data_IF_418878419705
#
_entry.id   IF_418878419705
#
_cell.length_a   1.000
_cell.length_b   1.000
_cell.length_c   1.000
_cell.angle_alpha   90.00
_cell.angle_beta   90.00
_cell.angle_gamma   90.00
#
_symmetry.space_group_name_H-M   'P 1'
#
loop_
_entity.id
_entity.type
_entity.pdbx_description
1 polymer ?
#
# COMPACT_ATOMS: atom_id res chain seq x y z
N UNK A 1 25.09 48.07 16.39
CA UNK A 1 24.63 46.66 17.46
C UNK A 1 24.83 46.07 16.35
N UNK A 2 25.15 44.77 16.33
CA UNK A 2 25.27 43.44 15.45
C UNK A 2 23.86 42.72 15.84
N UNK A 3 22.93 42.63 14.65
CA UNK A 3 22.02 41.90 14.95
C UNK A 3 22.32 40.43 15.38
N UNK A 4 21.99 40.27 16.24
CA UNK A 4 21.65 38.83 16.74
C UNK A 4 21.01 38.02 16.12
N UNK A 5 21.11 37.31 14.99
CA UNK A 5 20.16 36.74 14.80
C UNK A 5 20.14 35.56 15.74
N UNK A 6 18.70 35.54 16.29
CA UNK A 6 18.39 34.16 17.30
C UNK A 6 18.09 32.90 16.64
N UNK A 7 19.12 32.20 16.17
CA UNK A 7 18.45 31.23 15.08
C UNK A 7 17.76 30.12 16.36
N UNK A 8 16.22 30.68 15.49
CA UNK A 8 14.88 30.39 16.16
C UNK A 8 15.32 28.44 16.09
N UNK A 9 15.00 27.77 17.10
CA UNK A 9 15.56 26.24 17.39
C UNK A 9 14.37 25.70 16.09
N UNK A 10 15.11 24.40 15.49
CA UNK A 10 14.72 24.11 14.18
C UNK A 10 13.20 23.14 14.73
N UNK A 11 12.23 23.03 14.38
CA UNK A 11 11.34 21.94 14.95
C UNK A 11 10.71 21.11 13.71
N UNK A 12 10.21 20.06 14.57
CA UNK A 12 9.49 18.63 14.13
C UNK A 12 8.40 19.25 13.15
N UNK A 13 8.80 19.14 11.55
CA UNK A 13 7.00 19.05 10.83
C UNK A 13 6.06 18.24 11.48
N UNK A 14 6.32 17.31 12.28
CA UNK A 14 4.75 16.40 12.76
C UNK A 14 4.69 16.97 14.25
N UNK A 15 5.63 16.67 15.20
CA UNK A 15 5.22 16.84 16.69
C UNK A 15 5.40 18.39 17.19
N UNK A 16 6.10 19.31 16.07
CA UNK A 16 5.82 20.80 16.00
C UNK A 16 7.36 20.72 17.53
N UNK A 17 7.77 19.91 17.97
CA UNK A 17 8.77 19.84 19.21
C UNK A 17 10.13 20.59 18.49
N UNK A 18 10.52 21.26 19.07
CA UNK A 18 12.20 22.15 18.98
C UNK A 18 12.84 21.39 19.93
N UNK A 19 14.92 21.18 19.82
CA UNK A 19 15.38 20.68 20.71
C UNK A 19 15.57 19.36 20.77
N UNK A 20 15.03 18.62 19.87
CA UNK A 20 14.78 17.32 19.64
C UNK A 20 15.87 16.70 18.44
N UNK A 21 16.53 15.46 18.42
CA UNK A 21 17.24 14.74 17.59
C UNK A 21 16.51 14.66 16.02
N UNK A 22 16.66 14.99 15.40
CA UNK A 22 16.48 14.74 14.22
C UNK A 22 16.94 13.27 13.23
N UNK A 23 15.48 12.58 12.26
CA UNK A 23 16.36 11.98 10.98
C UNK A 23 16.57 12.39 9.67
N UNK A 24 17.15 11.42 9.10
CA UNK A 24 16.70 11.38 8.12
C UNK A 24 15.46 10.62 7.32
N UNK A 25 14.57 11.63 7.29
CA UNK A 25 13.49 11.06 6.05
C UNK A 25 13.62 10.81 4.83
N UNK A 26 12.69 9.65 4.26
CA UNK A 26 12.49 9.49 2.78
C UNK A 26 11.04 10.37 2.52
N UNK A 27 10.96 10.90 1.39
CA UNK A 27 10.14 11.44 1.00
C UNK A 27 8.59 10.20 0.37
N UNK A 28 9.07 9.36 -0.28
CA UNK A 28 8.45 8.08 -0.45
C UNK A 28 9.56 7.31 0.32
N UNK A 29 8.53 6.40 0.80
CA UNK A 29 9.04 5.43 1.87
C UNK A 29 10.48 4.51 0.96
N UNK A 30 11.72 4.56 1.78
CA UNK A 30 12.76 3.79 1.35
C UNK A 30 12.34 2.00 0.31
N UNK A 31 11.36 1.77 0.94
CA UNK A 31 10.56 0.60 0.43
C UNK A 31 10.52 0.55 -0.96
N UNK A 32 9.34 1.32 -0.89
CA UNK A 32 9.40 1.98 -3.00
C UNK A 32 10.53 1.97 -3.84
N UNK A 33 11.25 2.98 -3.31
CA UNK A 33 12.77 2.80 -4.20
C UNK A 33 13.63 3.77 -3.70
N UNK A 34 14.69 3.69 -4.24
CA UNK A 34 15.89 4.89 -3.83
C UNK A 34 16.91 5.39 -5.04
N UNK A 35 16.72 6.56 -5.00
CA UNK A 35 17.00 6.72 -6.88
C UNK A 35 18.18 7.58 -6.52
N UNK A 36 19.40 6.81 -6.06
CA UNK A 36 20.48 7.65 -6.29
C UNK A 36 21.04 8.75 -5.55
N UNK A 37 21.84 9.14 -5.86
CA UNK A 37 21.95 10.95 -5.44
C UNK A 37 20.42 11.44 -5.17
N UNK A 38 19.21 11.43 -6.00
CA UNK A 38 18.20 12.19 -6.58
C UNK A 38 17.36 11.99 -5.22
N UNK A 39 17.88 10.92 -5.08
CA UNK A 39 16.64 10.46 -3.57
C UNK A 39 16.11 11.43 -2.34
N UNK A 40 15.10 11.90 -2.81
CA UNK A 40 14.07 13.04 -2.15
C UNK A 40 14.16 12.60 -0.71
N UNK A 41 14.81 13.30 0.56
CA UNK A 41 14.63 13.20 1.92
C UNK A 41 15.09 14.65 2.64
N UNK A 42 14.48 14.34 3.43
CA UNK A 42 14.26 15.36 4.28
C UNK A 42 15.66 15.35 5.48
N UNK A 43 16.04 16.27 5.58
CA UNK A 43 17.07 16.47 6.32
C UNK A 43 16.76 17.63 7.49
N UNK A 44 16.64 17.09 8.63
CA UNK A 44 16.54 18.00 9.57
C UNK A 44 15.25 18.74 10.16
N UNK A 45 14.67 17.86 9.50
CA UNK A 45 12.74 18.40 9.33
C UNK A 45 12.10 17.21 10.25
N UNK A 46 12.26 16.41 10.44
CA UNK A 46 11.44 15.06 11.00
C UNK A 46 12.17 14.61 12.84
N UNK A 47 12.03 14.92 13.21
CA UNK A 47 12.51 13.95 14.56
C UNK A 47 12.58 12.38 14.58
N UNK A 48 13.39 11.88 15.17
CA UNK A 48 13.77 10.24 15.40
C UNK A 48 12.45 9.55 16.05
N UNK A 49 11.74 10.13 16.57
CA UNK A 49 10.21 9.03 17.30
C UNK A 49 9.72 9.37 16.06
N UNK A 50 8.86 10.27 15.83
CA UNK A 50 8.08 10.62 14.91
C UNK A 50 8.52 9.77 13.69
N UNK A 51 9.61 9.72 13.49
CA UNK A 51 10.21 9.21 12.06
C UNK A 51 10.19 7.43 12.49
N UNK A 52 10.25 7.09 13.53
CA UNK A 52 10.85 5.66 13.91
C UNK A 52 8.77 5.40 13.95
N UNK A 53 7.90 6.09 15.09
CA UNK A 53 6.69 5.84 14.90
C UNK A 53 5.88 5.55 13.87
N UNK A 54 5.95 6.60 12.73
CA UNK A 54 4.98 6.63 11.54
C UNK A 54 5.71 5.69 10.62
N UNK A 55 7.33 5.43 10.72
CA UNK A 55 7.91 3.98 9.83
C UNK A 55 7.05 2.94 9.94
N UNK A 56 6.65 3.00 11.28
CA UNK A 56 5.88 1.34 11.80
C UNK A 56 4.76 1.54 11.27
N UNK A 57 4.11 2.17 11.88
CA UNK A 57 2.50 1.99 11.84
C UNK A 57 1.99 2.63 9.88
N UNK A 58 2.67 3.28 9.50
CA UNK A 58 2.36 4.03 8.34
C UNK A 58 3.05 3.53 6.92
N UNK A 59 4.33 3.53 7.19
CA UNK A 59 5.36 2.89 5.96
C UNK A 59 5.45 1.81 5.58
N UNK A 60 5.36 0.71 6.48
CA UNK A 60 5.21 -0.47 6.75
C UNK A 60 3.92 -1.66 6.28
N UNK A 61 2.98 -0.27 6.69
CA UNK A 61 1.60 -0.89 6.24
C UNK A 61 1.51 -0.59 4.73
N UNK A 62 1.82 0.44 4.08
CA UNK A 62 1.58 0.33 2.70
C UNK A 62 2.51 -0.33 1.82
N UNK A 63 3.99 -0.90 2.38
CA UNK A 63 5.07 -1.50 2.05
C UNK A 63 4.59 -2.92 1.52
N UNK A 64 3.34 -3.39 2.45
CA UNK A 64 3.99 -5.01 2.26
C UNK A 64 1.78 -5.28 2.84
N UNK A 65 1.29 -4.50 3.44
CA UNK A 65 -0.13 -4.61 3.36
C UNK A 65 -1.07 -3.36 2.89
N UNK A 66 -0.85 -3.61 1.87
CA UNK A 66 -1.31 -2.77 0.69
C UNK A 66 -1.26 -3.09 -0.84
N UNK A 67 -2.35 -2.81 -1.46
CA UNK A 67 -2.48 -2.86 -3.36
C UNK A 67 -0.96 -2.44 -3.43
N UNK A 68 -0.41 -1.18 -3.17
CA UNK A 68 1.06 -0.67 -3.60
C UNK A 68 1.95 -1.51 -3.04
N UNK A 69 1.83 -2.00 -1.73
CA UNK A 69 2.78 -3.07 -1.30
C UNK A 69 3.55 -4.43 -2.17
N UNK A 70 1.93 -5.09 -2.94
CA UNK A 70 1.13 -6.03 -3.87
C UNK A 70 2.11 -5.69 -5.05
N UNK A 71 2.10 -4.60 -5.71
CA UNK A 71 2.76 -4.38 -6.79
C UNK A 71 4.23 -3.88 -6.88
N UNK A 72 4.42 -3.16 -5.42
CA UNK A 72 6.21 -3.36 -5.40
C UNK A 72 6.40 -4.58 -4.89
N UNK A 73 5.78 -5.50 -4.71
CA UNK A 73 6.34 -7.26 -5.09
C UNK A 73 6.49 -7.50 -5.92
N UNK A 74 5.66 -7.33 -7.00
CA UNK A 74 5.87 -7.55 -8.42
C UNK A 74 6.97 -7.07 -9.30
N UNK A 75 7.02 -5.35 -9.21
CA UNK A 75 7.62 -5.05 -9.98
C UNK A 75 9.35 -4.75 -9.34
N UNK A 76 9.36 -4.93 -7.47
CA UNK A 76 10.89 -4.59 -7.40
C UNK A 76 11.91 -6.03 -6.38
N UNK A 77 12.99 -6.02 -7.56
CA UNK A 77 13.09 -7.16 -6.70
C UNK A 77 13.30 -7.16 -5.30
N UNK A 78 13.49 -8.52 -4.58
CA UNK A 78 13.73 -8.57 -2.74
C UNK A 78 15.17 -8.02 -2.53
N UNK A 79 14.78 -6.76 -1.72
CA UNK A 79 16.48 -6.75 -1.18
C UNK A 79 17.01 -7.61 -0.35
N UNK A 80 18.24 -8.36 -0.73
CA UNK A 80 18.97 -9.28 -0.10
C UNK A 80 19.27 -9.18 1.57
N UNK A 81 18.82 -10.05 2.14
CA UNK A 81 19.18 -9.92 3.76
C UNK A 81 18.35 -9.38 4.92
N UNK A 82 16.90 -9.40 4.64
CA UNK A 82 16.43 -8.62 5.45
C UNK A 82 15.09 -9.82 5.45
N UNK A 83 14.74 -10.36 6.64
CA UNK A 83 13.53 -11.18 6.60
C UNK A 83 12.17 -10.54 6.76
N UNK A 84 11.74 -10.34 5.58
CA UNK A 84 10.24 -9.62 5.83
C UNK A 84 9.22 -10.65 6.38
N UNK A 85 9.14 -10.36 7.80
CA UNK A 85 8.38 -10.90 8.09
C UNK A 85 6.66 -10.29 8.53
N UNK A 86 5.30 -10.47 7.25
CA UNK A 86 4.61 -10.10 7.21
C UNK A 86 3.27 -11.01 6.86
N UNK A 87 2.19 -10.44 7.69
CA UNK A 87 1.18 -11.06 7.89
C UNK A 87 -0.17 -10.29 6.96
N UNK A 88 -0.34 -10.72 6.02
CA UNK A 88 -1.37 -9.86 5.03
C UNK A 88 -2.59 -9.78 6.02
N UNK A 89 -3.60 -8.86 6.27
CA UNK A 89 -4.67 -8.27 6.95
C UNK A 89 -5.55 -7.72 5.87
N UNK A 90 -5.32 -6.65 5.12
CA UNK A 90 -5.70 -6.23 4.25
C UNK A 90 -6.02 -6.25 2.84
N UNK A 91 -4.74 -7.51 2.30
CA UNK A 91 -5.17 -8.12 0.99
C UNK A 91 -5.53 -9.19 1.19
N UNK A 92 -6.77 -9.94 0.44
CA UNK A 92 -7.05 -11.38 0.23
C UNK A 92 -6.64 -11.57 -1.17
N UNK A 93 -6.06 -12.43 -1.77
CA UNK A 93 -5.41 -12.97 -3.09
C UNK A 93 -6.34 -14.35 -3.10
N UNK A 94 -6.77 -14.87 -3.85
CA UNK A 94 -7.48 -15.74 -4.19
C UNK A 94 -7.46 -16.41 -5.71
N UNK A 95 -7.59 -18.01 -5.43
CA UNK A 95 -7.55 -18.54 -6.87
C UNK A 95 -8.91 -18.22 -7.35
N UNK A 96 -8.87 -18.36 -8.54
CA UNK A 96 -10.98 -17.95 -9.15
C UNK A 96 -11.24 -19.73 -8.56
N UNK A 97 -12.75 -19.43 -8.65
CA UNK A 97 -13.92 -20.79 -8.23
C UNK A 97 -14.06 -21.25 -9.74
N UNK A 98 -13.26 -21.56 -10.34
CA UNK A 98 -13.57 -22.52 -11.71
C UNK A 98 -12.69 -23.55 -11.60
N UNK A 99 -13.40 -24.66 -12.60
CA UNK A 99 -13.09 -25.38 -12.69
C UNK A 99 -11.93 -25.99 -12.93
N UNK A 100 -11.28 -24.91 -14.08
CA UNK A 100 -9.91 -25.50 -14.39
C UNK A 100 -8.69 -25.26 -13.35
N UNK A 101 -9.36 -25.02 -12.46
CA UNK A 101 -8.25 -24.29 -11.13
C UNK A 101 -8.23 -26.06 -10.10
N UNK A 102 -8.78 -26.37 -10.46
CA UNK A 102 -9.29 -28.09 -9.62
C UNK A 102 -9.50 -27.90 -8.15
N UNK A 103 -8.81 -28.46 -7.42
CA UNK A 103 -8.97 -28.42 -5.87
C UNK A 103 -8.03 -27.50 -5.45
N UNK A 104 -8.09 -26.27 -5.99
CA UNK A 104 -7.18 -25.26 -5.39
C UNK A 104 -7.99 -23.85 -5.59
N UNK A 105 -9.63 -24.32 -6.61
CA UNK A 105 -10.76 -23.67 -6.41
C UNK A 105 -10.98 -22.43 -5.62
N UNK A 106 -10.31 -21.38 -5.36
CA UNK A 106 -10.97 -20.14 -4.23
C UNK A 106 -9.65 -20.44 -3.26
N UNK A 107 -8.59 -20.73 -3.41
CA UNK A 107 -7.56 -21.15 -2.44
C UNK A 107 -7.53 -19.61 -1.89
N UNK A 108 -7.12 -19.05 -0.70
CA UNK A 108 -6.45 -18.05 -0.48
C UNK A 108 -4.76 -18.18 -0.39
N UNK A 109 -3.82 -17.00 -1.21
CA UNK A 109 -2.98 -17.21 -1.70
C UNK A 109 -2.17 -15.92 -0.50
N UNK A 110 -0.98 -16.20 -0.45
CA UNK A 110 -0.36 -14.94 0.51
C UNK A 110 1.40 -14.85 -0.46
N UNK A 111 1.50 -14.18 -0.57
CA UNK A 111 2.82 -13.48 -0.96
C UNK A 111 3.79 -13.49 0.02
N UNK A 112 5.10 -14.67 -0.04
CA UNK A 112 6.24 -15.28 0.34
C UNK A 112 7.15 -14.16 0.37
N UNK A 113 7.14 -12.97 1.16
CA UNK A 113 8.17 -11.58 1.00
C UNK A 113 9.30 -11.29 0.49
N UNK A 114 10.30 -13.26 1.54
CA UNK A 114 11.29 -13.36 0.47
C UNK A 114 11.80 -13.80 -0.52
N UNK A 115 10.63 -14.60 -1.01
CA UNK A 115 10.79 -14.87 -2.90
C UNK A 115 9.89 -14.55 -3.26
N UNK A 116 9.19 -13.34 -3.37
CA UNK A 116 8.13 -13.30 -4.09
C UNK A 116 7.30 -13.47 -4.64
N UNK A 117 7.19 -14.61 -4.38
CA UNK A 117 6.49 -16.26 -4.85
C UNK A 117 5.30 -16.39 -4.21
N UNK A 118 3.88 -16.30 -4.72
CA UNK A 118 2.71 -16.67 -4.23
C UNK A 118 2.83 -17.91 -3.68
N UNK A 119 2.36 -18.66 -2.41
CA UNK A 119 1.91 -19.82 -1.69
C UNK A 119 0.51 -19.88 -1.45
N UNK A 120 0.15 -21.06 -1.73
CA UNK A 120 -1.14 -21.27 -0.66
C UNK A 120 -1.14 -20.71 0.55
N UNK A 121 -1.93 -20.73 1.49
CA UNK A 121 -2.40 -20.27 2.92
C UNK A 121 -2.86 -22.15 3.24
N UNK A 122 -2.11 -22.22 4.39
CA UNK A 122 -2.46 -23.16 5.36
C UNK A 122 -4.35 -23.15 5.66
N UNK A 123 -5.23 -24.01 5.01
CA UNK A 123 -6.51 -23.54 5.06
C UNK A 123 -7.24 -24.85 5.08
N UNK A 124 -8.38 -24.46 5.23
CA UNK A 124 -9.75 -25.38 5.25
C UNK A 124 -10.75 -24.70 4.10
N UNK A 125 -10.90 -24.98 3.19
CA UNK A 125 -11.86 -24.91 2.31
C UNK A 125 -12.95 -25.45 2.08
N UNK A 126 -14.57 -24.77 2.15
CA UNK A 126 -16.02 -25.77 2.68
C UNK A 126 -17.29 -25.15 1.63
N UNK A 127 -17.57 -25.75 1.00
CA UNK A 127 -18.60 -25.58 0.21
C UNK A 127 -19.92 -25.72 0.76
N UNK A 128 -20.98 -25.14 1.11
CA UNK A 128 -22.23 -25.85 1.90
C UNK A 128 -23.55 -26.18 0.19
N UNK A 129 -24.45 -25.85 0.86
CA UNK A 129 -25.40 -26.87 -0.04
C UNK A 129 -25.70 -25.96 -1.45
N UNK A 130 -25.82 -24.64 -1.01
CA UNK A 130 -25.85 -23.79 -2.09
C UNK A 130 -24.54 -23.80 -3.35
N UNK A 131 -23.25 -23.82 -2.74
CA UNK A 131 -22.27 -24.11 -3.55
C UNK A 131 -21.26 -23.11 -2.97
N UNK A 132 -22.01 -22.51 -2.40
CA UNK A 132 -20.88 -21.07 -1.91
C UNK A 132 -19.50 -21.64 -1.09
N UNK A 133 -18.69 -21.27 -1.22
CA UNK A 133 -17.58 -21.52 -0.77
C UNK A 133 -17.32 -20.40 0.57
N UNK A 134 -16.50 -21.09 1.65
CA UNK A 134 -16.01 -20.83 2.61
C UNK A 134 -14.70 -21.05 2.90
N UNK A 135 -13.58 -20.27 3.48
CA UNK A 135 -12.17 -20.51 3.79
C UNK A 135 -11.71 -20.00 5.20
N UNK A 136 -11.46 -20.72 5.68
CA UNK A 136 -10.34 -20.81 7.33
C UNK A 136 -9.11 -21.09 7.51
N UNK A 137 -8.68 -20.39 7.56
CA UNK A 137 -7.25 -20.41 8.48
C UNK A 137 -7.41 -21.02 9.43
N UNK A 138 -6.33 -21.69 10.22
CA UNK A 138 -6.20 -22.34 11.42
C UNK A 138 -6.94 -21.39 12.49
N UNK A 139 -6.93 -20.15 12.80
CA UNK A 139 -7.43 -19.27 13.68
C UNK A 139 -8.69 -18.57 13.50
N UNK A 140 -9.34 -18.62 12.28
CA UNK A 140 -10.56 -18.31 11.93
C UNK A 140 -11.59 -19.66 12.10
N UNK A 141 -10.82 -21.29 11.86
CA UNK A 141 -12.09 -21.95 11.86
C UNK A 141 -12.35 -22.12 13.82
N UNK A 142 -11.34 -21.51 14.67
CA UNK A 142 -12.39 -21.65 15.89
C UNK A 142 -13.05 -20.95 15.91
N UNK A 143 -13.28 -19.89 15.81
CA UNK A 143 -14.95 -19.37 15.43
C UNK A 143 -15.88 -19.92 14.29
N UNK A 144 -15.37 -20.84 13.59
CA UNK A 144 -16.35 -20.93 12.43
C UNK A 144 -17.74 -21.90 13.05
N UNK A 145 -18.73 -21.82 12.66
CA UNK A 145 -20.14 -22.46 13.25
C UNK A 145 -19.32 -23.87 12.33
N UNK A 146 -19.80 -24.95 13.49
CA UNK A 146 -20.24 -26.22 13.28
C UNK A 146 -20.88 -26.84 12.15
N UNK A 147 -22.20 -26.00 12.14
CA UNK A 147 -22.67 -26.58 11.17
C UNK A 147 -22.52 -26.46 9.84
N UNK A 148 -20.91 -25.54 9.43
CA UNK A 148 -20.62 -25.93 8.18
C UNK A 148 -19.49 -26.92 7.85
N UNK A 149 -19.56 -28.22 8.90
CA UNK A 149 -18.54 -29.03 8.54
C UNK A 149 -19.40 -30.27 9.06
N UNK A 150 -20.55 -30.70 9.39
CA UNK A 150 -21.14 -31.74 9.85
C UNK A 150 -22.06 -32.27 8.80
N UNK A 151 -22.41 -33.53 8.03
CA UNK A 151 -22.96 -33.97 7.33
C UNK A 151 -22.96 -33.39 6.13
N UNK A 152 -21.76 -33.14 5.54
CA UNK A 152 -21.21 -32.49 4.37
C UNK A 152 -21.07 -33.93 3.32
N UNK A 153 -21.35 -33.41 1.86
CA UNK A 153 -20.95 -34.78 0.83
C UNK A 153 -19.53 -34.81 0.85
N UNK A 154 -19.47 -35.91 0.52
CA UNK A 154 -17.53 -36.28 0.08
C UNK A 154 -17.26 -35.46 -0.86
N UNK A 155 -16.01 -34.50 -0.50
CA UNK A 155 -15.11 -33.49 -1.11
C UNK A 155 -15.65 -32.12 -1.32
N UNK A 156 -16.75 -31.64 -0.17
CA UNK A 156 -16.95 -30.87 -0.20
C UNK A 156 -16.18 -29.92 0.86
N UNK A 157 -15.39 -30.43 1.74
CA UNK A 157 -14.09 -29.89 2.56
C UNK A 157 -13.32 -30.74 1.84
N UNK A 158 -12.57 -29.28 1.82
CA UNK A 158 -10.83 -29.82 1.44
C UNK A 158 -9.77 -28.72 2.71
N UNK A 159 -8.76 -29.48 2.81
CA UNK A 159 -7.75 -29.49 3.63
C UNK A 159 -6.47 -28.78 2.26
N UNK A 160 -5.95 -27.31 2.84
CA UNK A 160 -4.74 -27.05 1.76
C UNK A 160 -3.58 -26.27 2.48
N UNK A 161 -2.30 -27.00 2.38
CA UNK A 161 -1.53 -26.12 3.30
C UNK A 161 0.09 -27.08 2.90
N UNK A 162 0.75 -26.75 3.94
CA UNK A 162 2.14 -27.76 4.18
C UNK A 162 2.09 -28.66 4.78
N UNK A 163 2.57 -29.42 4.77
CA UNK A 163 2.47 -31.59 5.47
C UNK A 163 2.18 -30.96 7.02
N UNK A 164 2.94 -30.25 7.66
CA UNK A 164 2.65 -30.03 8.99
C UNK A 164 1.15 -29.47 8.98
N UNK A 165 0.67 -28.34 8.61
CA UNK A 165 -0.15 -27.56 8.43
C UNK A 165 -1.87 -28.04 7.65
N UNK A 166 -1.47 -29.43 7.15
CA UNK A 166 -2.52 -30.66 6.62
C UNK A 166 -2.85 -30.86 8.18
N UNK A 167 -2.07 -31.48 8.48
CA UNK A 167 -2.63 -32.45 9.95
C UNK A 167 -3.01 -32.03 10.88
N UNK A 168 -2.31 -31.13 11.02
CA UNK A 168 -3.27 -29.49 11.89
C UNK A 168 -4.41 -29.72 11.98
N UNK A 169 -5.13 -28.62 10.53
CA UNK A 169 -5.93 -28.11 10.09
C UNK A 169 -6.88 -29.86 10.12
N UNK A 170 -6.88 -30.93 9.39
CA UNK A 170 -7.96 -31.77 9.42
C UNK A 170 -8.11 -32.47 10.79
N UNK A 171 -7.49 -31.91 12.16
CA UNK A 171 -7.44 -32.09 13.25
C UNK A 171 -9.09 -31.39 13.54
N UNK A 172 -8.67 -29.86 13.50
CA UNK A 172 -9.98 -29.17 14.03
C UNK A 172 -10.53 -29.46 13.09
N UNK A 173 -10.94 -29.87 11.90
CA UNK A 173 -12.12 -30.03 10.83
C UNK A 173 -12.66 -31.45 11.54
N UNK A 174 -12.26 -32.57 11.98
CA UNK A 174 -12.81 -33.41 12.71
C UNK A 174 -13.31 -32.83 14.10
N UNK A 175 -12.71 -32.06 14.91
CA UNK A 175 -13.38 -31.48 16.07
C UNK A 175 -14.32 -30.75 16.05
N UNK A 176 -14.51 -30.56 15.03
CA UNK A 176 -15.74 -29.41 14.06
C UNK A 176 -17.00 -30.24 13.96
N UNK A 177 -17.09 -31.73 13.70
CA UNK A 177 -17.79 -32.83 13.56
C UNK A 177 -17.75 -33.36 11.70
N UNK A 178 -16.78 -32.80 11.16
CA UNK A 178 -16.34 -33.45 10.04
C UNK A 178 -15.81 -34.65 9.95
N UNK A 179 -16.15 -35.53 8.75
CA UNK A 179 -15.60 -36.90 8.58
C UNK A 179 -14.70 -36.88 7.28
N UNK A 180 -13.70 -37.31 7.40
CA UNK A 180 -12.75 -37.34 6.49
C UNK A 180 -12.50 -39.26 5.77
N UNK A 181 -12.78 -39.32 5.35
CA UNK A 181 -12.96 -40.45 4.53
C UNK A 181 -11.42 -41.24 3.24
N UNK A 182 -10.71 -40.07 2.91
CA UNK A 182 -9.59 -40.18 2.40
C UNK A 182 -8.22 -39.76 3.24
N UNK A 183 -6.88 -40.45 3.22
CA UNK A 183 -5.36 -40.09 3.29
C UNK A 183 -5.47 -38.59 2.84
N UNK A 184 -4.58 -37.76 3.05
CA UNK A 184 -3.74 -36.52 2.45
C UNK A 184 -3.30 -37.04 1.84
N UNK A 185 -3.75 -36.48 0.38
CA UNK A 185 -2.57 -36.85 -0.83
C UNK A 185 -1.66 -35.34 -1.10
N UNK A 186 -0.35 -35.51 -1.94
CA UNK A 186 -0.17 -34.60 -2.46
C UNK A 186 -0.74 -34.31 -3.63
N UNK A 187 -1.02 -33.05 -3.71
CA UNK A 187 -1.79 -32.71 -5.01
C UNK A 187 -0.60 -31.91 -6.03
N UNK A 188 -0.92 -31.76 -7.11
CA UNK A 188 0.67 -31.56 -7.87
C UNK A 188 -0.61 -30.19 -8.07
N UNK A 189 0.10 -29.27 -8.50
CA UNK A 189 -0.53 -27.69 -8.72
C UNK A 189 -1.16 -27.63 -10.55
N UNK A 190 -2.48 -27.51 -10.14
CA UNK A 190 -3.08 -27.61 -12.02
C UNK A 190 -2.48 -26.98 -12.95
N UNK A 191 -2.55 -27.31 -14.45
CA UNK A 191 -1.65 -26.73 -14.99
C UNK A 191 -1.98 -25.19 -15.70
N UNK A 192 -3.31 -24.90 -14.94
CA UNK A 192 -3.57 -23.41 -14.76
C UNK A 192 -2.64 -22.60 -13.52
N UNK A 193 -2.69 -23.39 -12.66
CA UNK A 193 -1.58 -22.67 -11.41
C UNK A 193 -0.13 -22.39 -11.84
N UNK A 194 -0.02 -23.62 -13.23
CA UNK A 194 1.70 -23.67 -13.28
C UNK A 194 2.00 -22.70 -14.97
N UNK A 195 0.83 -22.08 -15.42
CA UNK A 195 1.06 -20.98 -16.34
C UNK A 195 1.76 -19.86 -16.27
N UNK A 196 2.54 -19.34 -16.59
CA UNK A 196 3.14 -17.76 -16.63
C UNK A 196 2.86 -16.78 -16.23
N UNK A 197 1.44 -16.90 -16.49
CA UNK A 197 0.28 -15.94 -16.34
C UNK A 197 -1.06 -16.18 -15.71
N UNK A 198 -0.88 -16.70 -14.27
CA UNK A 198 -2.55 -16.94 -13.63
C UNK A 198 -2.77 -16.12 -13.16
N UNK A 199 -4.16 -16.05 -13.93
CA UNK A 199 -5.18 -14.69 -13.03
C UNK A 199 -5.61 -14.88 -11.15
N UNK A 200 -5.67 -13.91 -10.67
CA UNK A 200 -6.10 -14.56 -9.20
C UNK A 200 -7.11 -12.97 -8.73
N UNK A 201 -7.87 -13.58 -8.25
CA UNK A 201 -8.69 -12.82 -7.24
C UNK A 201 -8.05 -11.78 -6.32
N UNK A 202 -7.88 -10.78 -6.07
CA UNK A 202 -7.44 -9.39 -5.25
C UNK A 202 -8.53 -8.88 -4.74
N UNK A 203 -8.65 -9.29 -3.57
CA UNK A 203 -9.81 -7.85 -2.98
C UNK A 203 -8.81 -7.66 -1.32
N UNK A 204 -9.08 -5.92 -1.43
CA UNK A 204 -8.17 -5.41 -0.79
C UNK A 204 -8.94 -4.22 0.39
N UNK A 205 -8.56 -3.66 1.55
CA UNK A 205 -9.14 -2.42 1.95
C UNK A 205 -8.11 -1.75 2.39
N UNK A 206 -9.03 -0.46 1.94
CA UNK A 206 -8.13 0.86 2.36
C UNK A 206 -8.55 1.35 3.12
N UNK A 207 -7.73 1.47 4.17
CA UNK A 207 -8.33 1.76 5.63
C UNK A 207 -7.38 2.71 5.73
N UNK A 208 -7.65 3.49 7.23
CA UNK A 208 -7.03 4.94 7.91
C UNK A 208 -5.69 4.84 7.77
N UNK A 209 -4.94 3.92 7.82
CA UNK A 209 -3.39 3.63 8.12
C UNK A 209 -2.85 3.81 6.73
N UNK A 210 -3.39 3.67 5.67
CA UNK A 210 -3.30 3.56 4.11
C UNK A 210 -3.54 4.90 3.83
N UNK A 211 -4.64 5.52 4.24
CA UNK A 211 -4.75 6.99 4.15
C UNK A 211 -3.83 7.90 4.48
N UNK A 212 -3.55 7.72 6.12
CA UNK A 212 -2.33 8.28 6.38
C UNK A 212 -1.18 8.44 5.80
N UNK A 213 -0.55 6.88 5.58
CA UNK A 213 0.76 6.70 4.42
C UNK A 213 0.40 7.69 3.06
N UNK A 214 -0.47 7.50 2.63
CA UNK A 214 -0.16 8.65 1.45
C UNK A 214 -0.64 9.89 1.55
N UNK A 215 -1.17 10.44 2.65
CA UNK A 215 -0.73 12.01 3.16
C UNK A 215 0.41 12.29 3.33
N UNK A 216 1.63 11.62 4.34
CA UNK A 216 2.19 11.61 4.64
C UNK A 216 3.53 11.74 3.35
N UNK A 217 3.33 11.07 2.53
CA UNK A 217 4.32 11.12 0.99
C UNK A 217 3.80 12.63 0.38
N UNK A 218 3.01 13.15 0.17
CA UNK A 218 2.36 14.22 -0.27
C UNK A 218 3.00 15.17 0.76
N UNK A 219 2.54 15.36 1.84
CA UNK A 219 3.10 16.30 2.57
C UNK A 219 4.52 16.22 2.93
N UNK A 220 5.46 15.12 3.25
CA UNK A 220 6.52 15.27 2.96
C UNK A 220 7.48 15.81 1.64
N UNK A 221 6.49 15.34 0.66
CA UNK A 221 7.24 16.16 -1.06
C UNK A 221 6.86 17.56 -0.89
N UNK A 222 5.90 18.14 -0.36
CA UNK A 222 5.66 19.74 0.20
C UNK A 222 6.62 20.40 0.74
N UNK A 223 7.20 19.80 1.66
CA UNK A 223 8.20 19.83 2.86
C UNK A 223 9.32 20.20 2.48
N UNK A 224 9.89 18.96 1.22
CA UNK A 224 10.89 18.96 0.19
C UNK A 224 10.95 20.14 -0.66
N UNK A 225 9.74 20.01 -0.73
CA UNK A 225 10.09 21.64 -1.96
C UNK A 225 10.01 23.06 -1.55
N UNK A 226 9.11 23.52 -0.52
CA UNK A 226 8.88 24.37 -0.10
C UNK A 226 9.88 24.51 1.34
N UNK A 227 10.18 24.19 1.96
CA UNK A 227 11.10 23.59 3.17
C UNK A 227 10.13 23.40 4.17
N UNK A 228 11.07 22.97 5.46
CA UNK A 228 10.41 22.69 6.45
C UNK A 228 9.43 23.58 7.08
N UNK A 229 10.08 25.05 7.29
CA UNK A 229 9.48 26.54 7.65
C UNK A 229 7.95 26.59 7.24
N UNK A 230 8.15 26.15 5.46
CA UNK A 230 6.82 26.37 5.48
C UNK A 230 5.10 25.98 5.89
N UNK A 231 5.60 24.37 5.84
CA UNK A 231 4.80 23.27 6.49
C UNK A 231 4.44 23.54 7.78
N UNK A 232 4.91 23.99 8.76
CA UNK A 232 5.07 24.73 10.03
C UNK A 232 4.29 25.41 10.35
N UNK A 233 3.75 25.90 9.69
CA UNK A 233 2.12 27.10 9.44
C UNK A 233 0.91 26.18 10.15
N UNK A 234 0.69 26.68 10.92
CA UNK A 234 -0.78 26.64 11.29
C UNK A 234 -2.02 26.30 10.03
N UNK A 235 -2.02 26.57 9.00
CA UNK A 235 -2.79 26.36 8.09
C UNK A 235 -2.81 24.77 7.91
N UNK A 236 -1.55 24.17 8.19
CA UNK A 236 -1.44 22.29 8.03
C UNK A 236 -1.57 21.84 9.02
N UNK A 237 -1.79 21.99 9.91
CA UNK A 237 -2.04 21.08 11.32
C UNK A 237 -3.28 20.44 11.10
N UNK A 238 -3.63 20.55 10.25
CA UNK A 238 -5.27 19.85 10.31
C UNK A 238 -4.72 18.23 9.47
N UNK A 239 -3.78 18.76 8.50
CA UNK A 239 -3.11 16.97 7.29
C UNK A 239 -2.22 16.70 8.34
N UNK A 240 -1.39 17.40 9.08
CA UNK A 240 -0.60 16.61 10.36
C UNK A 240 -1.21 15.87 11.30
N UNK A 241 -2.08 16.64 11.90
CA UNK A 241 -2.84 15.43 12.88
C UNK A 241 -3.45 14.69 12.78
N UNK A 242 -3.74 14.61 11.02
CA UNK A 242 -4.40 13.30 10.63
C UNK A 242 -3.24 12.19 10.18
N UNK A 243 -2.47 12.74 9.87
CA UNK A 243 -0.66 11.84 9.69
C UNK A 243 -0.67 11.36 11.24
N UNK A 244 -0.52 11.74 11.99
CA UNK A 244 -0.28 11.49 13.08
C UNK A 244 -1.57 10.92 14.27
N UNK A 245 -2.94 10.16 13.63
CA UNK A 245 -3.82 9.68 13.90
C UNK A 245 -3.96 10.53 15.02
N UNK A 246 -4.16 11.74 15.40
CA UNK A 246 -5.07 12.78 15.85
C UNK A 246 -6.51 12.70 15.96
N UNK A 247 -6.40 12.88 14.67
CA UNK A 247 -8.24 13.10 14.17
C UNK A 247 -8.43 11.94 12.82
N UNK A 248 -9.97 11.68 12.14
CA UNK A 248 -10.12 11.00 11.46
C UNK A 248 -10.29 11.82 10.31
N UNK A 249 -9.43 11.46 8.97
CA UNK A 249 -9.63 12.20 8.08
C UNK A 249 -9.87 11.72 6.59
N UNK A 250 -11.34 11.18 6.53
CA UNK A 250 -11.56 10.06 5.47
C UNK A 250 -12.05 10.77 4.60
N UNK A 251 -12.33 12.36 4.56
CA UNK A 251 -11.93 13.35 3.50
C UNK A 251 -10.82 14.41 3.20
N UNK A 252 -9.79 13.95 4.02
CA UNK A 252 -8.57 15.00 3.77
C UNK A 252 -8.13 13.48 2.46
N UNK A 253 -8.12 12.47 2.42
CA UNK A 253 -7.52 11.92 1.24
C UNK A 253 -8.43 11.00 0.34
N UNK A 254 -8.79 11.03 -1.13
CA UNK A 254 -9.21 10.12 -1.93
C UNK A 254 -9.05 9.41 -2.89
N UNK A 255 -9.93 8.39 -3.15
CA UNK A 255 -9.18 7.82 -4.51
C UNK A 255 -9.74 8.65 -5.89
N UNK A 256 -8.78 8.84 -7.13
CA UNK A 256 -9.26 9.40 -7.88
C UNK A 256 -8.53 8.67 -9.15
N UNK A 257 -9.40 8.90 -10.35
CA UNK A 257 -9.87 8.11 -11.58
C UNK A 257 -8.89 8.96 -12.31
N UNK A 258 -8.88 10.45 -11.81
CA UNK A 258 -8.22 11.17 -12.40
C UNK A 258 -6.17 10.49 -13.14
N UNK A 259 -6.05 10.67 -14.04
CA UNK A 259 -4.61 10.75 -14.08
C UNK A 259 -3.68 11.87 -13.85
N UNK A 260 -2.76 11.51 -12.91
CA UNK A 260 -1.39 13.08 -13.20
C UNK A 260 -0.90 13.78 -14.13
N UNK A 261 -0.61 12.77 -15.23
CA UNK A 261 -0.33 13.32 -16.45
C UNK A 261 -1.21 13.28 -17.24
N UNK A 262 -0.89 14.36 -18.16
CA UNK A 262 -1.57 15.26 -19.06
C UNK A 262 -2.25 14.04 -20.41
N UNK A 263 -1.18 13.00 -21.13
CA UNK A 263 -1.72 12.53 -22.09
C UNK A 263 -2.16 11.02 -21.65
N UNK A 264 -2.20 10.46 -20.47
CA UNK A 264 -2.99 9.71 -19.88
C UNK A 264 -4.29 9.74 -19.92
N UNK A 265 -5.00 8.42 -19.89
CA UNK A 265 -6.68 8.43 -19.11
C UNK A 265 -6.97 7.53 -18.35
N UNK A 266 -8.02 6.83 -17.66
CA UNK A 266 -8.50 6.43 -16.87
C UNK A 266 -7.76 4.83 -17.23
N UNK A 267 -7.94 5.08 -18.47
CA UNK A 267 -7.85 3.29 -19.22
C UNK A 267 -6.44 3.46 -19.53
N UNK A 268 -5.74 4.03 -19.53
CA UNK A 268 -4.24 3.84 -20.17
C UNK A 268 -3.51 4.77 -19.68
N UNK A 269 -2.53 3.67 -19.01
CA UNK A 269 -1.15 4.46 -18.17
C UNK A 269 -0.05 4.41 -18.33
N UNK A 270 0.63 5.04 -19.12
CA UNK A 270 1.75 4.93 -19.91
C UNK A 270 3.27 4.61 -19.30
N UNK A 271 3.66 4.73 -17.95
CA UNK A 271 4.94 4.36 -17.04
C UNK A 271 4.08 3.90 -16.17
N UNK A 272 5.69 3.11 -15.21
CA UNK A 272 5.45 2.45 -13.92
C UNK A 272 5.73 3.03 -12.57
N UNK A 273 6.18 4.21 -12.95
CA UNK A 273 6.75 5.74 -11.64
C UNK A 273 6.03 5.54 -10.96
N UNK A 274 6.58 6.21 -9.91
CA UNK A 274 5.85 6.81 -8.61
C UNK A 274 5.52 8.25 -9.60
N UNK A 275 4.32 8.97 -9.04
CA UNK A 275 4.05 10.17 -9.47
C UNK A 275 4.15 11.07 -8.12
N UNK A 276 4.64 12.09 -7.54
CA UNK A 276 4.28 12.87 -6.56
C UNK A 276 3.71 14.42 -7.00
N UNK A 277 2.98 14.90 -6.87
CA UNK A 277 2.67 16.52 -7.57
C UNK A 277 1.86 17.28 -6.03
N UNK A 278 2.26 18.30 -6.10
CA UNK A 278 1.27 19.21 -5.43
C UNK A 278 0.82 20.82 -6.61
N UNK A 279 -0.45 21.05 -6.65
CA UNK A 279 -0.99 22.07 -7.07
C UNK A 279 -1.73 22.80 -6.64
N UNK A 280 -2.24 23.85 -6.61
CA UNK A 280 -3.37 24.73 -5.72
C UNK A 280 -4.42 25.12 -7.21
N UNK A 281 -5.15 23.96 -6.15
CA UNK A 281 -6.62 24.26 -6.79
C UNK A 281 -8.31 25.22 -5.97
N UNK A 282 -8.31 26.29 -6.76
CA UNK A 282 -9.42 27.46 -5.92
C UNK A 282 -8.43 27.71 -4.69
N UNK A 283 -8.62 27.89 -3.41
CA UNK A 283 -8.49 28.63 -2.09
C UNK A 283 -7.52 27.17 -1.57
N UNK A 284 -7.60 25.71 -1.90
CA UNK A 284 -6.90 24.69 -1.07
C UNK A 284 -5.08 24.75 -1.43
N UNK A 285 -4.66 24.13 -1.20
CA UNK A 285 -3.50 23.38 -1.91
C UNK A 285 -3.64 21.66 -1.89
N UNK A 286 -3.22 21.10 -2.88
CA UNK A 286 -4.24 19.70 -2.91
C UNK A 286 -2.72 19.36 -3.74
N UNK A 287 -2.11 18.09 -2.88
CA UNK A 287 -1.44 16.79 -3.66
C UNK A 287 -2.02 15.87 -4.41
N UNK A 288 -1.18 15.41 -5.25
CA UNK A 288 -1.62 13.57 -6.01
C UNK A 288 -0.70 12.66 -5.41
N UNK A 289 -1.18 11.83 -5.26
CA UNK A 289 0.25 10.51 -5.21
C UNK A 289 -0.46 9.46 -5.60
N UNK A 290 0.53 8.54 -6.67
CA UNK A 290 0.14 8.06 -7.53
C UNK A 290 1.61 6.76 -7.19
N UNK A 291 0.95 5.77 -6.74
CA UNK A 291 2.75 4.62 -6.44
C UNK A 291 2.20 3.39 -8.17
N UNK A 292 3.79 3.46 -8.72
CA UNK A 292 3.78 2.72 -9.76
C UNK A 292 2.62 3.24 -11.19
N UNK A 293 2.09 4.58 -10.63
CA UNK A 293 1.39 4.95 -11.16
C UNK A 293 -0.20 3.97 -11.49
N UNK A 294 -0.33 3.21 -10.87
CA UNK A 294 -1.60 2.28 -10.77
C UNK A 294 -2.99 2.81 -9.89
N UNK A 295 -2.61 3.49 -8.46
CA UNK A 295 -3.51 3.89 -8.30
C UNK A 295 -3.31 5.74 -7.67
N UNK A 296 -4.24 6.54 -8.29
CA UNK A 296 -4.38 8.15 -7.91
C UNK A 296 -5.34 8.06 -6.54
N UNK A 297 -4.59 9.09 -5.70
CA UNK A 297 -4.90 9.20 -4.35
C UNK A 297 -4.62 11.42 -4.68
N UNK A 298 -6.02 11.81 -4.68
CA UNK A 298 -6.16 13.11 -4.22
C UNK A 298 -5.77 13.48 -2.40
N UNK A 299 -4.59 14.63 -2.25
CA UNK A 299 -4.63 14.89 -0.99
C UNK A 299 -4.62 16.43 -0.38
N UNK A 300 -5.70 16.64 0.45
CA UNK A 300 -6.09 18.16 1.32
C UNK A 300 -5.30 18.39 1.75
N UNK A 301 -4.03 19.13 1.30
CA UNK A 301 -2.80 19.30 2.26
C UNK A 301 -3.02 20.74 2.78
N UNK A 302 -3.59 21.32 1.97
CA UNK A 302 -4.43 22.35 3.40
C UNK A 302 -5.40 23.05 2.43
N UNK A 303 -6.93 23.51 2.76
CA UNK A 303 -7.73 23.73 2.61
C UNK A 303 -8.41 25.11 1.79
N UNK A 304 -7.65 26.12 2.94
CA UNK A 304 -7.02 28.04 2.28
C UNK A 304 -5.78 28.65 2.49
N UNK A 305 -5.31 28.12 1.24
CA UNK A 305 -3.87 29.16 1.46
C UNK A 305 -4.11 30.52 1.51
N UNK A 306 -4.99 30.90 1.61
CA UNK A 306 -5.49 32.41 0.85
C UNK A 306 -5.50 32.86 -0.56
N UNK A 307 -4.91 34.30 -0.77
CA UNK A 307 -4.73 34.82 -2.15
C UNK A 307 -3.43 34.68 -2.69
N UNK A 308 -2.27 33.86 -2.36
CA UNK A 308 -1.05 33.56 -2.52
C UNK A 308 -0.94 33.34 -3.98
N UNK A 309 0.24 33.64 -4.77
CA UNK A 309 0.15 33.04 -6.06
C UNK A 309 0.28 31.95 -6.15
N UNK A 310 0.90 31.32 -7.89
CA UNK A 310 0.64 29.19 -8.17
C UNK A 310 1.80 28.96 -7.73
N UNK A 311 1.12 28.12 -6.56
CA UNK A 311 2.34 27.20 -6.06
C UNK A 311 1.66 25.73 -7.43
N UNK A 312 3.00 24.94 -7.61
CA UNK A 312 2.59 23.88 -8.27
C UNK A 312 4.64 22.97 -8.77
N UNK A 313 4.10 21.66 -8.07
CA UNK A 313 5.29 21.34 -8.46
C UNK A 313 5.01 19.56 -8.75
N UNK A 314 5.72 18.93 -9.39
CA UNK A 314 5.76 17.64 -9.60
C UNK A 314 7.23 17.28 -10.22
N UNK A 315 7.45 15.73 -9.74
CA UNK A 315 7.92 14.75 -10.23
C UNK A 315 7.42 13.27 -10.33
N UNK A 316 8.42 12.31 -11.02
CA UNK A 316 8.26 11.32 -11.15
C UNK A 316 9.35 10.16 -11.11
N UNK A 317 9.35 9.34 -10.23
CA UNK A 317 10.33 8.65 -9.59
C UNK A 317 10.20 7.08 -10.45
N UNK A 318 11.34 6.67 -11.15
CA UNK A 318 11.69 5.63 -11.62
C UNK A 318 12.32 4.64 -10.55
N UNK A 319 11.32 3.66 -9.96
CA UNK A 319 12.04 2.55 -8.77
C UNK A 319 13.13 1.60 -9.88
N UNK A 320 12.55 1.46 -10.96
CA UNK A 320 13.48 0.28 -11.60
C UNK A 320 14.78 1.28 -12.11
N UNK A 321 14.76 2.30 -12.44
CA UNK A 321 16.24 3.22 -13.12
C UNK A 321 17.10 3.74 -12.16
N UNK A 322 16.11 4.23 -11.13
CA UNK A 322 16.42 4.66 -10.30
C UNK A 322 16.22 6.27 -10.31
N UNK A 323 16.05 7.23 -10.82
CA UNK A 323 15.90 7.66 -11.62
C UNK A 323 14.90 9.22 -11.12
N UNK A 324 14.70 10.20 -10.88
CA UNK A 324 13.83 11.50 -11.02
C UNK A 324 13.62 12.10 -11.82
N UNK A 325 12.54 12.75 -12.17
CA UNK A 325 12.31 13.29 -13.49
C UNK A 325 11.16 14.42 -12.96
N UNK A 326 11.66 16.02 -13.10
CA UNK A 326 10.91 16.66 -12.88
C UNK A 326 9.78 16.89 -13.56
N UNK A 327 8.40 16.43 -13.32
CA UNK A 327 7.64 17.00 -14.32
C UNK A 327 7.44 18.50 -15.12
N UNK A 328 7.26 18.19 -15.98
CA UNK A 328 6.96 19.92 -16.68
C UNK A 328 5.22 19.81 -17.35
N UNK A 329 4.55 20.81 -17.37
CA UNK A 329 3.58 21.25 -17.79
C UNK A 329 2.39 20.11 -17.07
N UNK A 330 2.23 20.00 -15.78
CA UNK A 330 1.44 19.57 -14.89
C UNK A 330 -0.23 20.00 -15.53
N UNK A 331 -0.94 19.42 -15.95
CA UNK A 331 -2.44 19.87 -16.65
C UNK A 331 -3.22 20.84 -15.90
N UNK A 332 -2.90 22.42 -16.06
CA UNK A 332 -4.21 22.69 -15.83
C UNK A 332 -4.77 22.43 -17.38
N UNK A 333 -6.09 21.99 -16.41
CA UNK A 333 -7.39 21.66 -17.64
C UNK A 333 -7.07 22.63 -18.67
N UNK A 334 -6.75 21.96 -20.13
CA UNK A 334 -7.30 22.46 -21.50
C UNK A 334 -5.87 21.55 -21.93
N UNK A 335 -6.49 20.91 -23.01
CA UNK A 335 -5.89 20.63 -24.72
C UNK A 335 -5.09 21.41 -24.98
N UNK A 336 -3.51 20.57 -25.31
CA UNK A 336 -3.13 21.05 -26.47
C UNK A 336 -1.74 20.20 -26.65
N UNK A 337 -1.53 19.68 -27.55
CA UNK A 337 -0.16 18.43 -27.69
C UNK A 337 0.97 18.72 -28.40
N UNK A 338 1.68 18.10 -27.62
CA UNK A 338 3.32 18.76 -27.97
C UNK A 338 3.39 19.39 -29.55
N UNK A 339 4.37 20.09 -29.40
CA UNK A 339 4.90 20.22 -31.00
C UNK A 339 5.79 19.75 -30.79
N UNK A 340 6.51 18.88 -31.87
CA UNK A 340 7.32 17.60 -32.14
C UNK A 340 8.49 18.36 -31.94
N UNK A 341 10.27 17.57 -31.97
CA UNK A 341 11.12 17.22 -33.03
C UNK A 341 11.34 15.54 -32.77
#
# INVERSE_FOLDING_TARGET
MPIVIEDNPRQCIYCKCSGVTFAREHVIPRAFGTFGPETMVLIEAVCIDCNQELGKELDEILARDSFEGLIRAEKLRPRRGKKDRFRARRILIRVPDEATFGHFRGARMAVDWKTRKLRPLDQILVRDESGKLYSFTESEIAEADEKLFRDRPPGSIQVIGTPAGVKTLQQLVILKGARFTEEPTEIEPPPAASEPAVFLETEGTIDNNIWRGIAKIAFNYLAQIQGAGYVLDNKFDRIREFIEGKVEGRALVRFSRQPILAHETPGLKTNEMHLVIFEREGRGLKGRVSLFNSFTYDVILCPDLGLIYSLKSGHAFDPVNKQVHKLTGISRRLKLGFLGR
#
